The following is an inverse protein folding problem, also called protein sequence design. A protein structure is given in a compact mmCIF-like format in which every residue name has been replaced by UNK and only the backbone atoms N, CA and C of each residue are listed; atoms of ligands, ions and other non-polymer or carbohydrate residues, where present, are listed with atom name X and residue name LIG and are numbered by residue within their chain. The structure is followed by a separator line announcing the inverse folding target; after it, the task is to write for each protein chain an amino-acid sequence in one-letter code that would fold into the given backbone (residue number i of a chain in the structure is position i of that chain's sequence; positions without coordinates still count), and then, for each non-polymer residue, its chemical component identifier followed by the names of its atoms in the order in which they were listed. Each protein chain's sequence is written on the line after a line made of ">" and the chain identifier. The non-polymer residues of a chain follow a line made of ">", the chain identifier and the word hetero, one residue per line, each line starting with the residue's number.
data_IF_110407495306
#
_entry.id   IF_110407495306
#
_cell.length_a   1.000
_cell.length_b   1.000
_cell.length_c   1.000
_cell.angle_alpha   90.00
_cell.angle_beta   90.00
_cell.angle_gamma   90.00
#
_symmetry.space_group_name_H-M   'P 1'
#
loop_
_entity.id
_entity.type
_entity.pdbx_description
1 polymer ?
#
# COMPACT_ATOMS: atom_id res chain seq x y z
N UNK A 1 16.22 -8.00 -13.14
CA UNK A 1 15.39 -7.38 -13.46
C UNK A 1 14.76 -5.96 -12.19
N UNK A 2 14.14 -6.44 -11.72
CA UNK A 2 14.16 -5.40 -10.35
C UNK A 2 15.45 -5.13 -9.50
N UNK A 3 15.91 -3.71 -9.65
CA UNK A 3 16.83 -3.54 -8.57
C UNK A 3 17.03 -2.13 -8.63
N UNK A 4 17.09 -2.22 -7.26
CA UNK A 4 17.24 -0.78 -6.91
C UNK A 4 19.03 -0.30 -6.49
N UNK A 5 19.15 1.33 -6.45
CA UNK A 5 20.95 1.32 -6.66
C UNK A 5 20.86 2.45 -5.98
N UNK A 6 21.36 2.74 -4.57
CA UNK A 6 21.90 3.41 -3.71
C UNK A 6 23.47 4.10 -3.91
N UNK A 7 23.11 5.38 -4.14
CA UNK A 7 23.93 6.56 -4.74
C UNK A 7 24.61 7.39 -3.66
N UNK A 8 25.89 7.46 -3.78
CA UNK A 8 26.15 8.92 -3.11
C UNK A 8 26.26 10.15 -3.93
N UNK A 9 25.72 10.95 -3.71
CA UNK A 9 26.18 12.40 -4.72
C UNK A 9 26.75 13.17 -4.26
N UNK A 10 28.25 13.74 -5.08
CA UNK A 10 28.70 15.36 -4.07
C UNK A 10 29.30 16.05 -5.23
N UNK A 11 28.38 17.04 -5.68
CA UNK A 11 28.38 18.22 -6.50
C UNK A 11 28.16 17.03 -7.77
N UNK A 12 29.16 17.37 -8.69
CA UNK A 12 28.93 16.40 -10.23
C UNK A 12 29.44 14.91 -10.07
N UNK A 13 29.59 14.40 -8.95
CA UNK A 13 30.44 13.35 -8.66
C UNK A 13 29.21 12.54 -7.98
N UNK A 14 29.02 10.98 -8.73
CA UNK A 14 28.33 10.43 -8.48
C UNK A 14 28.91 9.06 -8.13
N UNK A 15 28.74 8.35 -6.75
CA UNK A 15 29.31 7.10 -6.53
C UNK A 15 28.05 6.10 -6.47
N UNK A 16 28.48 4.84 -7.02
CA UNK A 16 27.24 3.89 -6.39
C UNK A 16 27.66 3.06 -5.21
N UNK A 17 26.89 3.53 -3.72
CA UNK A 17 27.37 2.75 -2.67
C UNK A 17 26.70 1.09 -2.36
N UNK A 18 25.60 0.59 -3.17
CA UNK A 18 24.68 -0.70 -2.88
C UNK A 18 24.20 -0.97 -4.26
N UNK A 19 24.15 -1.90 -4.60
CA UNK A 19 22.84 -2.68 -5.12
C UNK A 19 22.02 -3.63 -4.90
N UNK A 20 20.67 -2.83 -4.27
CA UNK A 20 20.09 -4.39 -4.09
C UNK A 20 19.01 -5.13 -4.91
N UNK A 21 19.60 -6.31 -4.92
CA UNK A 21 19.11 -7.17 -6.19
C UNK A 21 18.40 -7.85 -5.39
N UNK A 22 16.89 -8.62 -5.91
CA UNK A 22 16.18 -9.81 -5.36
C UNK A 22 15.44 -9.04 -4.02
N UNK A 23 15.33 -7.42 -4.01
CA UNK A 23 14.36 -6.83 -3.08
C UNK A 23 12.52 -6.99 -3.30
N UNK A 24 12.24 -7.82 -4.49
CA UNK A 24 10.39 -8.37 -4.82
C UNK A 24 10.53 -9.28 -5.95
N UNK A 25 9.82 -10.13 -5.87
CA UNK A 25 9.56 -11.50 -6.50
C UNK A 25 10.17 -11.12 -7.95
N UNK A 26 10.52 -12.56 -8.74
CA UNK A 26 10.92 -11.77 -9.98
C UNK A 26 9.92 -11.62 -10.74
N UNK A 27 9.11 -12.04 -10.57
CA UNK A 27 7.61 -11.99 -11.63
C UNK A 27 6.82 -10.58 -10.84
N UNK A 28 7.33 -10.00 -10.39
CA UNK A 28 6.82 -8.60 -9.66
C UNK A 28 7.30 -7.49 -10.40
N UNK A 29 5.99 -6.56 -10.69
CA UNK A 29 6.79 -5.08 -11.37
C UNK A 29 7.18 -4.05 -10.02
N UNK A 30 8.04 -3.63 -10.12
CA UNK A 30 8.55 -2.37 -9.22
C UNK A 30 7.55 -1.42 -9.11
N UNK A 31 6.80 -0.89 -8.38
CA UNK A 31 5.87 0.04 -8.79
C UNK A 31 6.11 1.78 -7.87
N UNK A 32 6.70 1.44 -6.98
CA UNK A 32 7.21 2.84 -5.84
C UNK A 32 8.55 2.10 -4.72
N UNK A 33 9.52 3.76 -4.86
CA UNK A 33 10.39 3.63 -3.72
C UNK A 33 10.03 4.85 -3.45
N UNK A 34 9.76 4.84 -1.54
CA UNK A 34 10.03 5.73 -0.82
C UNK A 34 10.76 5.69 0.15
N UNK A 35 11.21 7.09 1.14
CA UNK A 35 12.08 7.24 1.51
C UNK A 35 11.51 8.14 2.91
N UNK A 36 11.72 7.17 4.04
CA UNK A 36 11.44 8.56 5.13
C UNK A 36 12.57 8.15 6.37
N UNK A 37 13.46 9.47 6.51
CA UNK A 37 14.66 9.22 7.65
C UNK A 37 15.67 7.93 6.87
N UNK A 38 15.73 7.29 7.83
CA UNK A 38 17.04 5.95 7.67
C UNK A 38 15.69 4.67 6.77
N UNK A 39 14.71 4.96 6.93
CA UNK A 39 13.88 3.98 6.22
C UNK A 39 13.52 4.23 4.76
N UNK A 40 13.80 2.88 4.11
CA UNK A 40 13.44 2.47 2.50
C UNK A 40 12.79 1.97 2.16
N UNK A 41 11.28 1.89 2.31
CA UNK A 41 10.47 1.25 1.46
C UNK A 41 9.80 0.72 0.04
N UNK A 42 10.09 -0.19 -0.18
CA UNK A 42 9.95 -0.59 -2.00
C UNK A 42 8.54 -1.12 -2.14
N UNK A 43 7.80 -1.12 -2.57
CA UNK A 43 6.89 -1.49 -3.35
C UNK A 43 6.45 -2.00 -4.81
N UNK A 44 6.19 -3.36 -5.05
CA UNK A 44 6.22 -4.07 -6.01
C UNK A 44 4.78 -4.92 -6.39
N UNK A 45 4.14 -5.28 -7.52
CA UNK A 45 2.66 -5.98 -7.41
C UNK A 45 3.60 -6.97 -8.70
N UNK A 46 2.30 -7.78 -8.35
CA UNK A 46 1.42 -8.83 -9.09
C UNK A 46 0.37 -7.98 -9.61
N UNK A 47 -0.63 -9.30 -10.50
CA UNK A 47 -2.06 -8.95 -11.07
C UNK A 47 -3.12 -8.80 -9.80
N UNK A 48 -2.55 -9.78 -8.36
CA UNK A 48 -3.35 -10.27 -7.16
C UNK A 48 -2.73 -9.59 -6.21
N UNK A 49 -1.24 -9.46 -5.99
CA UNK A 49 -0.33 -9.04 -4.75
C UNK A 49 -0.04 -7.63 -4.78
N UNK A 50 0.35 -6.83 -4.23
CA UNK A 50 1.18 -6.11 -3.48
C UNK A 50 2.06 -6.17 -2.61
N UNK A 51 3.50 -6.11 -2.70
CA UNK A 51 4.51 -6.46 -2.07
C UNK A 51 4.80 -5.00 -1.40
N UNK A 52 5.48 -5.19 0.05
CA UNK A 52 5.76 -4.19 0.63
C UNK A 52 6.90 -4.44 1.66
N UNK A 53 8.25 -3.90 1.52
CA UNK A 53 9.65 -4.58 1.86
C UNK A 53 9.88 -2.95 2.67
N UNK A 54 10.34 -2.68 3.83
CA UNK A 54 11.05 -1.67 4.55
C UNK A 54 12.39 -2.16 5.22
N UNK A 55 13.55 -1.34 4.79
CA UNK A 55 14.77 -1.06 4.79
C UNK A 55 15.55 -0.47 5.68
N UNK A 56 16.27 -0.41 6.90
CA UNK A 56 17.22 0.30 7.06
C UNK A 56 18.41 0.43 6.51
N UNK A 57 18.31 2.02 6.09
CA UNK A 57 19.48 2.46 5.15
C UNK A 57 20.69 3.25 5.75
N UNK A 58 20.58 3.19 7.05
CA UNK A 58 21.33 4.20 7.79
C UNK A 58 22.94 3.82 7.48
N UNK A 59 23.22 2.45 7.57
CA UNK A 59 24.10 2.51 6.61
C UNK A 59 24.11 2.14 5.12
N UNK A 60 24.10 3.08 3.83
CA UNK A 60 23.48 3.15 2.92
C UNK A 60 24.53 1.86 2.24
N UNK A 61 25.75 1.50 2.42
CA UNK A 61 26.30 0.63 1.97
C UNK A 61 25.93 -1.09 2.81
N UNK A 62 25.14 -0.68 3.53
CA UNK A 62 24.52 -2.54 3.94
C UNK A 62 23.06 -2.43 4.66
N UNK A 63 22.15 -1.85 3.39
CA UNK A 63 20.82 -1.82 4.14
C UNK A 63 20.02 -3.40 4.11
N UNK A 64 19.63 -2.85 5.92
CA UNK A 64 18.94 -4.11 6.52
C UNK A 64 17.57 -4.59 6.29
N UNK A 65 17.16 -5.18 6.07
CA UNK A 65 15.81 -5.45 6.08
C UNK A 65 15.36 -5.42 7.14
N UNK A 66 14.30 -5.01 7.27
CA UNK A 66 13.45 -4.82 8.72
C UNK A 66 11.85 -5.55 8.84
N UNK A 67 11.55 -5.35 7.70
CA UNK A 67 10.52 -6.14 7.05
C UNK A 67 9.97 -6.41 6.07
N UNK A 68 8.84 -7.45 5.68
CA UNK A 68 8.12 -7.43 4.78
C UNK A 68 6.53 -8.03 4.90
N UNK A 69 5.74 -7.65 3.63
CA UNK A 69 4.75 -7.66 3.83
C UNK A 69 3.85 -8.02 2.05
N UNK A 70 2.93 -8.72 2.19
CA UNK A 70 1.76 -8.84 1.09
C UNK A 70 0.83 -7.93 1.52
N UNK A 71 0.13 -7.74 0.41
CA UNK A 71 -1.41 -7.24 0.73
C UNK A 71 -2.52 -7.57 -0.33
N UNK A 72 -3.68 -7.87 -0.10
CA UNK A 72 -4.53 -8.32 -1.02
C UNK A 72 -4.54 -7.21 -2.07
N UNK A 73 -4.43 -7.69 -3.65
CA UNK A 73 -4.94 -6.90 -4.71
C UNK A 73 -3.68 -6.27 -5.52
N UNK A 74 -3.80 -5.92 -6.35
CA UNK A 74 -2.61 -5.05 -7.59
C UNK A 74 -2.26 -3.42 -6.35
N UNK A 75 -1.08 -3.36 -6.72
CA UNK A 75 -0.57 -2.14 -6.25
C UNK A 75 -1.27 -0.82 -6.88
N UNK A 76 -1.62 0.37 -6.42
CA UNK A 76 -2.82 1.11 -7.33
C UNK A 76 -1.84 2.90 -7.17
N UNK A 77 -1.32 2.46 -5.44
CA UNK A 77 -0.80 4.04 -5.56
C UNK A 77 -0.50 4.06 -3.65
N UNK A 78 1.00 4.29 -3.31
CA UNK A 78 1.14 4.70 -1.98
C UNK A 78 1.83 6.59 -1.45
N UNK A 79 1.14 6.60 -0.53
CA UNK A 79 1.21 8.02 -0.12
C UNK A 79 2.14 7.88 1.24
N UNK A 80 2.85 8.92 1.57
CA UNK A 80 3.88 9.26 2.94
C UNK A 80 2.89 10.49 3.95
N UNK A 81 2.71 10.48 5.13
CA UNK A 81 2.27 11.78 5.73
C UNK A 81 2.56 11.29 7.21
N UNK A 82 3.75 12.15 7.54
CA UNK A 82 4.70 12.07 8.70
C UNK A 82 5.57 10.77 8.48
N UNK A 83 5.24 9.91 8.89
CA UNK A 83 6.19 8.51 9.73
C UNK A 83 5.48 7.37 9.45
N UNK A 84 4.24 7.24 8.45
CA UNK A 84 2.71 6.47 8.25
C UNK A 84 3.01 6.49 6.77
N UNK A 85 3.13 5.43 6.04
CA UNK A 85 2.92 4.95 4.63
C UNK A 85 1.56 4.56 4.44
N UNK A 86 0.73 5.24 3.56
CA UNK A 86 -0.36 4.32 3.34
C UNK A 86 -0.63 3.92 1.79
N UNK A 87 -0.34 2.06 1.70
CA UNK A 87 -0.28 1.82 0.50
C UNK A 87 -1.98 1.37 -0.28
N UNK A 88 -2.24 1.34 -1.15
CA UNK A 88 -3.05 1.36 -1.74
C UNK A 88 -3.27 0.00 -3.02
N UNK A 89 -4.52 -0.51 -2.95
CA UNK A 89 -4.80 -1.93 -4.01
C UNK A 89 -5.74 -2.08 -4.27
N UNK A 90 -5.86 -2.20 -5.35
CA UNK A 90 -6.91 -3.29 -6.06
C UNK A 90 -7.21 -4.72 -5.83
N UNK A 91 -8.27 -5.05 -5.25
CA UNK A 91 -8.74 -6.33 -4.77
C UNK A 91 -10.05 -6.63 -5.50
N UNK A 92 -9.86 -7.40 -7.18
CA UNK A 92 -10.98 -7.93 -6.94
C UNK A 92 -11.28 -9.38 -6.90
N UNK A 93 -12.32 -9.64 -6.72
CA UNK A 93 -13.11 -11.12 -6.30
C UNK A 93 -14.01 -11.75 -7.24
N UNK A 94 -13.69 -13.05 -6.79
CA UNK A 94 -15.43 -13.46 -7.33
C UNK A 94 -16.80 -13.07 -6.83
N UNK A 95 -18.28 -12.69 -7.49
CA UNK A 95 -19.22 -12.56 -6.52
C UNK A 95 -19.74 -12.73 -5.67
N UNK A 96 -19.30 -14.42 -5.46
CA UNK A 96 -20.35 -15.41 -5.23
C UNK A 96 -18.76 -16.23 -3.79
N UNK A 97 -17.96 -15.12 -3.79
CA UNK A 97 -16.76 -15.66 -2.72
C UNK A 97 -16.85 -14.51 -1.46
N UNK A 98 -17.83 -15.41 -0.59
CA UNK A 98 -17.44 -15.06 0.56
C UNK A 98 -17.12 -14.92 1.48
N UNK A 99 -15.69 -15.34 1.46
CA UNK A 99 -14.01 -15.51 1.70
C UNK A 99 -13.28 -14.47 1.40
N UNK A 100 -13.58 -13.25 0.50
CA UNK A 100 -12.82 -12.52 0.04
C UNK A 100 -12.37 -11.31 0.90
N UNK A 101 -11.51 -11.59 2.10
CA UNK A 101 -11.38 -10.62 3.12
C UNK A 101 -10.04 -9.80 3.08
N UNK A 102 -10.14 -8.82 2.78
CA UNK A 102 -9.29 -7.82 2.58
C UNK A 102 -7.98 -7.94 3.88
N UNK A 103 -6.49 -8.26 3.00
CA UNK A 103 -5.26 -8.72 4.57
C UNK A 103 -4.21 -7.62 4.04
N UNK A 104 -3.06 -7.67 5.08
CA UNK A 104 -1.80 -7.44 5.12
C UNK A 104 -1.01 -8.54 5.85
N UNK A 105 -0.79 -9.41 5.05
CA UNK A 105 0.67 -10.74 6.07
C UNK A 105 1.98 -10.71 6.02
N UNK A 106 2.63 -10.63 6.75
CA UNK A 106 4.07 -10.59 6.88
C UNK A 106 4.66 -12.13 6.46
N UNK A 107 3.95 -13.26 5.89
CA UNK A 107 4.63 -14.24 6.01
C UNK A 107 4.35 -15.34 6.53
N UNK A 108 4.33 -14.96 8.29
CA UNK A 108 3.78 -16.08 9.08
C UNK A 108 1.90 -15.88 9.22
N UNK A 109 1.81 -14.39 9.15
CA UNK A 109 0.30 -14.05 10.02
C UNK A 109 -0.18 -13.37 9.18
N UNK A 110 -1.56 -13.47 8.37
CA UNK A 110 -2.11 -12.02 8.19
C UNK A 110 -3.06 -11.60 9.04
N UNK A 111 -3.24 -10.27 9.34
CA UNK A 111 -4.15 -9.46 9.62
C UNK A 111 -5.32 -9.24 8.56
N UNK A 112 -6.58 -9.80 8.90
CA UNK A 112 -7.50 -9.33 7.91
C UNK A 112 -8.48 -8.26 8.59
N UNK A 113 -8.99 -7.48 7.38
CA UNK A 113 -9.82 -6.07 7.64
C UNK A 113 -10.98 -6.81 8.51
N UNK A 114 -11.66 -5.92 9.85
CA UNK A 114 -12.50 -6.71 10.65
C UNK A 114 -13.67 -5.56 10.21
N UNK A 115 -14.76 -6.25 10.22
CA UNK A 115 -16.12 -5.33 9.60
C UNK A 115 -16.25 -4.15 10.06
N UNK A 116 -15.66 -3.71 11.24
CA UNK A 116 -15.32 -2.20 11.60
C UNK A 116 -14.73 -1.43 10.54
N UNK A 117 -13.40 -2.06 9.93
CA UNK A 117 -12.26 -1.47 9.23
C UNK A 117 -12.72 -1.64 7.90
N UNK A 118 -14.11 -1.83 7.10
CA UNK A 118 -14.46 -1.79 6.16
C UNK A 118 -16.13 -1.24 6.16
N UNK A 119 -15.79 0.20 4.86
CA UNK A 119 -16.58 0.69 4.93
C UNK A 119 -17.52 0.32 3.16
N UNK A 120 -18.56 0.59 3.10
CA UNK A 120 -19.11 0.59 1.59
C UNK A 120 -20.31 1.18 1.55
N UNK A 121 -20.46 1.43 -0.07
CA UNK A 121 -21.91 2.47 -0.51
C UNK A 121 -22.81 1.57 -0.64
N UNK A 122 -24.03 2.09 -0.10
CA UNK A 122 -25.20 1.34 -0.50
C UNK A 122 -25.47 1.10 -1.92
N UNK A 123 -25.58 0.10 -2.23
CA UNK A 123 -26.18 -0.64 -3.64
C UNK A 123 -24.82 -0.73 -4.52
N UNK A 124 -23.85 -0.68 -4.13
CA UNK A 124 -22.45 -1.16 -4.73
C UNK A 124 -22.47 -3.22 -5.25
N UNK A 125 -22.67 -3.32 -6.42
CA UNK A 125 -23.05 -4.73 -7.05
C UNK A 125 -21.22 -5.14 -7.18
N UNK A 126 -20.19 -4.34 -7.19
CA UNK A 126 -18.90 -4.30 -7.36
C UNK A 126 -18.34 -4.92 -6.56
N UNK A 127 -17.88 -6.64 -7.01
CA UNK A 127 -16.79 -7.36 -6.31
C UNK A 127 -15.36 -7.27 -6.26
N UNK A 128 -14.88 -5.94 -5.59
CA UNK A 128 -13.87 -5.49 -5.29
C UNK A 128 -13.44 -4.29 -4.37
N UNK A 129 -12.73 -4.40 -3.70
CA UNK A 129 -12.55 -2.98 -2.64
C UNK A 129 -11.66 -2.49 -2.86
N UNK A 130 -11.33 -0.99 -2.50
CA UNK A 130 -9.91 -0.21 -2.49
C UNK A 130 -9.56 -0.93 -1.36
N UNK A 131 -8.32 -1.94 -1.04
CA UNK A 131 -7.25 -1.93 0.11
C UNK A 131 -6.89 -1.07 0.50
N UNK A 132 -6.60 -0.66 2.22
CA UNK A 132 -5.23 0.48 2.40
C UNK A 132 -4.58 -0.45 3.50
N UNK A 133 -3.25 -0.62 3.12
CA UNK A 133 -2.72 -1.17 3.79
C UNK A 133 -1.71 0.27 4.51
N UNK A 134 -1.84 0.53 5.84
CA UNK A 134 -1.08 1.47 6.87
C UNK A 134 0.21 0.59 7.53
N UNK A 135 1.44 1.64 7.42
CA UNK A 135 2.75 1.09 7.87
C UNK A 135 3.22 2.72 8.64
N UNK A 136 3.63 2.39 9.58
CA UNK A 136 4.24 2.82 10.73
C UNK A 136 5.24 3.11 10.93
N UNK A 137 6.29 3.59 10.00
CA UNK A 137 8.17 3.41 9.52
C UNK A 137 8.67 3.75 10.82
N UNK A 138 8.15 4.98 11.83
CA UNK A 138 9.06 5.29 12.91
C UNK A 138 9.60 4.37 14.13
N UNK A 139 9.14 3.12 14.04
CA UNK A 139 8.91 1.73 14.59
C UNK A 139 9.97 1.40 14.31
N UNK A 140 10.80 0.54 15.17
CA UNK A 140 11.64 -0.64 14.83
C UNK A 140 11.31 -2.15 13.88
N UNK A 141 10.11 -2.17 13.79
CA UNK A 141 9.29 -2.80 13.69
C UNK A 141 8.34 -2.57 13.20
N UNK A 142 7.78 -1.89 11.87
CA UNK A 142 7.06 -1.36 11.32
C UNK A 142 5.68 -2.13 11.64
N UNK A 143 4.45 -1.37 12.52
CA UNK A 143 3.51 -1.79 12.76
C UNK A 143 2.18 -1.55 11.66
N UNK A 144 1.66 -2.87 11.16
CA UNK A 144 0.82 -2.32 10.05
C UNK A 144 -1.02 -2.50 10.37
N UNK A 145 -1.34 -2.26 9.95
CA UNK A 145 -2.89 -2.13 9.54
C UNK A 145 -3.74 -2.26 8.45
N UNK A 146 -4.63 -2.61 8.33
CA UNK A 146 -5.69 -3.28 6.90
C UNK A 146 -7.26 -1.83 7.37
N UNK A 147 -7.43 -1.48 6.14
CA UNK A 147 -9.08 -0.77 5.83
C UNK A 147 -9.02 -1.26 5.04
N UNK A 148 -10.38 -0.88 4.19
CA UNK A 148 -11.32 -1.19 2.86
C UNK A 148 -12.77 -0.55 2.81
N UNK A 149 -12.37 -0.10 1.59
CA UNK A 149 -13.38 0.37 0.61
C UNK A 149 -14.18 -0.94 0.01
N UNK A 150 -15.88 -1.14 0.04
CA UNK A 150 -16.12 -2.36 -0.29
C UNK A 150 -16.78 -1.38 -2.01
N UNK A 151 -16.66 -1.52 -2.97
CA UNK A 151 -17.00 -0.86 -4.29
C UNK A 151 -15.84 0.14 -4.73
N UNK A 152 -14.80 0.18 -3.82
CA UNK A 152 -13.95 1.21 -4.00
C UNK A 152 -13.00 0.71 -4.94
N UNK A 153 -12.36 2.28 -5.86
CA UNK A 153 -11.65 1.50 -6.63
C UNK A 153 -10.53 2.92 -6.10
N UNK A 154 -9.27 2.05 -6.61
CA UNK A 154 -7.94 2.88 -5.80
C UNK A 154 -7.46 3.84 -6.31
N UNK A 155 -8.14 5.00 -6.74
CA UNK A 155 -7.63 6.38 -7.49
C UNK A 155 -7.65 7.13 -6.03
N UNK A 156 -6.61 7.41 -5.42
CA UNK A 156 -6.45 7.70 -4.15
C UNK A 156 -5.87 9.52 -4.26
N UNK A 157 -6.87 10.38 -3.82
CA UNK A 157 -6.27 11.37 -3.38
C UNK A 157 -5.88 11.97 -2.01
N UNK A 158 -4.55 11.75 -1.75
CA UNK A 158 -3.97 12.35 -0.12
C UNK A 158 -3.34 13.66 0.00
N UNK A 159 -4.20 14.37 1.20
CA UNK A 159 -3.59 15.36 2.02
C UNK A 159 -3.17 15.02 3.06
N UNK A 160 -2.31 16.05 3.88
CA UNK A 160 -1.76 15.76 5.21
C UNK A 160 -2.96 15.54 6.01
N UNK A 161 -4.38 15.46 6.05
CA UNK A 161 -5.25 15.58 7.26
C UNK A 161 -6.33 14.20 6.52
N UNK A 162 -5.83 13.89 5.22
CA UNK A 162 -7.21 13.17 4.67
C UNK A 162 -6.42 12.65 3.72
N UNK A 163 -7.08 10.94 3.39
CA UNK A 163 -7.36 10.53 2.09
C UNK A 163 -8.58 10.32 1.57
N UNK A 164 -8.75 10.63 0.24
CA UNK A 164 -10.41 10.52 -0.55
C UNK A 164 -10.31 8.98 -1.37
N UNK A 165 -10.98 8.29 -1.42
CA UNK A 165 -11.06 7.20 -2.28
C UNK A 165 -12.32 7.22 -3.34
N UNK A 166 -12.02 7.01 -4.24
CA UNK A 166 -12.77 7.07 -5.30
C UNK A 166 -14.30 5.66 -5.35
N UNK A 167 -15.16 5.82 -5.56
CA UNK A 167 -16.19 4.80 -5.64
C UNK A 167 -16.70 4.64 -6.86
N UNK A 168 -17.28 3.77 -7.42
CA UNK A 168 -18.66 4.18 -8.94
C UNK A 168 -19.85 3.49 -7.87
N UNK A 169 -20.71 4.16 -8.30
CA UNK A 169 -21.90 3.77 -7.73
C UNK A 169 -22.72 3.43 -8.88
N UNK A 170 -23.05 2.24 -9.12
CA UNK A 170 -23.76 1.68 -10.43
C UNK A 170 -25.21 2.21 -10.09
N UNK A 171 -25.34 3.03 -10.41
CA UNK A 171 -26.93 3.45 -10.61
C UNK A 171 -27.67 3.01 -12.11
N UNK A 172 -27.04 2.05 -12.80
CA UNK A 172 -27.57 1.73 -14.58
C UNK A 172 -27.76 2.62 -15.42
N UNK A 173 -27.64 4.48 -15.22
CA UNK A 173 -27.73 5.40 -15.71
C UNK A 173 -27.04 6.64 -15.95
N UNK A 174 -25.81 6.47 -15.24
CA UNK A 174 -25.13 7.52 -14.77
C UNK A 174 -23.73 7.01 -13.79
N UNK A 175 -22.52 7.58 -14.18
CA UNK A 175 -21.33 7.48 -13.65
C UNK A 175 -21.06 8.70 -12.33
N UNK A 176 -22.42 7.79 -11.08
CA UNK A 176 -22.21 8.57 -9.78
C UNK A 176 -20.78 8.55 -9.22
N UNK A 177 -20.01 9.11 -9.53
CA UNK A 177 -18.43 9.10 -8.60
C UNK A 177 -18.89 9.44 -7.41
N UNK A 178 -18.90 8.24 -6.11
CA UNK A 178 -18.39 8.63 -4.65
C UNK A 178 -17.53 9.01 -4.23
N UNK A 179 -16.90 9.56 -3.16
CA UNK A 179 -15.87 9.30 -2.46
C UNK A 179 -15.70 9.50 -0.87
N UNK A 180 -15.29 7.77 -0.59
CA UNK A 180 -15.03 7.97 1.39
C UNK A 180 -14.18 8.35 1.28
N UNK A 181 -13.83 9.24 2.50
CA UNK A 181 -12.75 9.89 3.71
C UNK A 181 -12.37 9.00 3.98
N UNK A 182 -10.77 8.96 4.45
CA UNK A 182 -10.57 8.63 5.73
C UNK A 182 -9.28 9.28 6.64
N UNK A 183 -9.71 9.86 7.35
CA UNK A 183 -8.96 10.74 8.40
C UNK A 183 -8.13 10.13 9.02
N UNK A 184 -7.19 10.78 8.46
CA UNK A 184 -5.44 10.36 8.44
C UNK A 184 -5.22 10.56 10.14
N UNK A 185 -5.82 11.63 11.00
CA UNK A 185 -5.25 11.84 12.15
C UNK A 185 -6.29 10.58 13.53
N UNK A 186 -6.74 10.44 12.52
CA UNK A 186 -7.69 9.48 13.32
C UNK A 186 -7.82 8.10 12.91
N UNK A 187 -7.79 7.68 11.75
CA UNK A 187 -7.24 6.67 11.51
C UNK A 187 -8.76 5.84 11.02
N UNK A 188 -9.67 6.49 10.72
CA UNK A 188 -11.53 6.28 10.71
C UNK A 188 -11.81 6.86 9.30
N UNK A 189 -12.77 6.03 8.68
CA UNK A 189 -13.26 6.47 7.60
C UNK A 189 -14.79 7.62 8.32
N UNK A 190 -14.97 8.47 7.46
CA UNK A 190 -15.99 9.82 7.58
C UNK A 190 -16.52 10.58 6.00
#
# INVERSE_FOLDING_TARGET
>A
RNQIYIFEVRGRETKLLYRMVGAVPDDAELEGVFVWGDRLTVCATTDSTTYIQVYNVENKKQPVLLGKWTQSGRYAAANAVGDTLYVTSDYTFAPKDQTAIPYIADGTQALRAQAKDIVGFQNVQQSRYAVIGTLCLSELQPTVQVQAVLGGFAKVTCTPKAMFIGAYADSGTTDVQSAVKLDLQRGKFT
#
